data_IF_306782273446
#
_entry.id   IF_306782273446
#
_cell.length_a   1.000
_cell.length_b   1.000
_cell.length_c   1.000
_cell.angle_alpha   90.00
_cell.angle_beta   90.00
_cell.angle_gamma   90.00
#
_symmetry.space_group_name_H-M   'P 1'
#
loop_
_entity.id
_entity.type
_entity.pdbx_description
1 polymer ?
#
# COMPACT_ATOMS: atom_id res chain seq x y z
N UNK A 1 -10.82 20.92 -4.10
CA UNK A 1 -11.26 20.45 -4.93
C UNK A 1 -12.00 18.88 -4.83
N UNK A 2 -11.42 17.80 -4.76
CA UNK A 2 -12.34 16.51 -4.45
C UNK A 2 -13.67 16.81 -3.29
N UNK A 3 -13.29 17.51 -2.27
CA UNK A 3 -14.60 17.25 -1.37
C UNK A 3 -15.56 18.02 -1.85
N UNK A 4 -15.69 19.36 -2.67
CA UNK A 4 -16.93 19.77 -3.44
C UNK A 4 -17.49 18.71 -4.76
N UNK A 5 -16.98 18.08 -4.88
CA UNK A 5 -16.76 17.05 -6.26
C UNK A 5 -17.37 16.26 -5.41
N UNK A 6 -17.12 15.61 -4.29
CA UNK A 6 -17.38 14.43 -3.35
C UNK A 6 -18.95 14.67 -2.87
N UNK A 7 -19.40 15.84 -2.75
CA UNK A 7 -20.34 16.90 -1.86
C UNK A 7 -21.41 16.95 -3.23
N UNK A 8 -20.70 17.23 -4.14
CA UNK A 8 -21.89 17.48 -5.67
C UNK A 8 -21.75 16.10 -6.33
N UNK A 9 -21.11 14.77 -5.70
CA UNK A 9 -21.63 13.73 -6.66
C UNK A 9 -22.39 12.90 -5.47
N UNK A 10 -22.81 13.08 -3.99
CA UNK A 10 -23.10 12.44 -3.08
C UNK A 10 -22.26 11.21 -3.02
N UNK A 11 -20.89 11.06 -2.99
CA UNK A 11 -20.35 9.76 -2.78
C UNK A 11 -19.93 9.65 -1.45
N UNK A 12 -20.68 9.42 -0.51
CA UNK A 12 -20.47 9.66 1.00
C UNK A 12 -20.52 8.38 1.54
N UNK A 13 -19.85 8.43 3.09
CA UNK A 13 -20.30 7.06 3.77
C UNK A 13 -21.76 7.19 4.28
N UNK A 14 -22.40 6.29 3.98
CA UNK A 14 -23.77 6.20 4.65
C UNK A 14 -23.26 5.68 6.44
N UNK A 15 -23.98 6.98 6.88
CA UNK A 15 -24.38 6.59 9.04
C UNK A 15 -24.30 5.75 9.18
N UNK A 16 -23.66 5.00 9.82
CA UNK A 16 -23.48 3.43 10.36
C UNK A 16 -23.83 3.73 11.70
N UNK A 17 -24.73 3.76 12.56
CA UNK A 17 -24.98 3.64 14.27
C UNK A 17 -22.93 3.44 15.29
N UNK A 18 -22.29 2.83 14.20
CA UNK A 18 -20.88 2.49 15.02
C UNK A 18 -20.02 3.51 14.61
N UNK A 19 -20.06 4.74 13.45
CA UNK A 19 -19.33 5.53 12.87
C UNK A 19 -19.31 7.31 14.07
N UNK A 20 -18.09 7.22 14.13
CA UNK A 20 -17.84 8.30 15.14
C UNK A 20 -18.12 9.81 14.59
N UNK A 21 -18.67 9.95 12.82
CA UNK A 21 -18.44 11.15 12.42
C UNK A 21 -20.03 11.25 12.47
N UNK A 22 -20.84 12.92 12.94
CA UNK A 22 -21.77 12.78 13.17
C UNK A 22 -22.12 13.56 11.87
N UNK A 23 -21.51 13.57 10.75
CA UNK A 23 -21.74 14.37 9.75
C UNK A 23 -21.11 13.63 8.09
N UNK A 24 -21.75 13.34 6.84
CA UNK A 24 -20.95 12.56 6.15
C UNK A 24 -19.95 13.19 5.42
N UNK A 25 -18.73 11.87 5.63
CA UNK A 25 -17.86 12.57 5.13
C UNK A 25 -17.61 12.18 3.67
N UNK A 26 -16.87 12.96 2.61
CA UNK A 26 -16.83 12.33 1.05
C UNK A 26 -15.44 11.52 1.11
N UNK A 27 -15.45 10.15 0.61
CA UNK A 27 -14.51 9.41 -0.04
C UNK A 27 -13.62 9.32 -1.27
N UNK A 28 -13.51 10.75 -1.82
CA UNK A 28 -12.78 10.95 -2.96
C UNK A 28 -11.28 10.94 -2.13
N UNK A 29 -10.60 10.65 -1.61
CA UNK A 29 -9.26 10.91 -1.54
C UNK A 29 -8.13 10.19 -1.70
N UNK A 30 -9.08 8.86 -2.04
CA UNK A 30 -8.19 7.70 -2.92
C UNK A 30 -7.77 8.19 -3.73
N UNK A 31 -8.78 8.65 -4.88
CA UNK A 31 -8.68 9.49 -5.98
C UNK A 31 -8.00 10.61 -6.57
N UNK A 32 -7.63 11.63 -5.37
CA UNK A 32 -6.63 12.75 -5.60
C UNK A 32 -5.47 11.97 -4.87
N UNK A 33 -5.21 10.74 -4.53
CA UNK A 33 -3.90 10.68 -4.34
C UNK A 33 -3.45 9.12 -5.64
N UNK A 34 -4.10 9.06 -6.36
CA UNK A 34 -4.39 8.43 -7.33
C UNK A 34 -3.94 9.23 -8.32
N UNK A 35 -4.36 10.44 -8.51
CA UNK A 35 -4.18 11.30 -9.37
C UNK A 35 -3.10 11.88 -9.38
N UNK A 36 -2.66 12.25 -8.00
CA UNK A 36 -1.04 12.58 -7.40
C UNK A 36 -0.33 11.59 -8.20
N UNK A 37 -0.52 10.40 -7.74
CA UNK A 37 1.21 9.29 -8.57
C UNK A 37 0.98 9.17 -10.08
N UNK A 38 -0.40 9.21 -10.51
CA UNK A 38 0.19 9.48 -12.04
C UNK A 38 0.63 10.61 -12.65
N UNK A 39 0.74 11.67 -12.04
CA UNK A 39 1.36 12.84 -12.29
C UNK A 39 2.59 13.01 -12.36
N UNK A 40 3.00 11.89 -10.54
CA UNK A 40 4.43 11.71 -10.26
C UNK A 40 4.91 10.97 -11.76
N UNK A 41 4.09 10.00 -11.41
CA UNK A 41 4.46 9.05 -12.70
C UNK A 41 5.03 9.86 -14.11
N UNK A 42 3.98 10.61 -14.60
CA UNK A 42 4.28 11.85 -15.39
C UNK A 42 5.33 12.37 -15.86
N UNK A 43 5.47 13.21 -14.76
CA UNK A 43 6.64 14.32 -14.22
C UNK A 43 8.15 13.36 -14.31
N UNK A 44 7.70 12.40 -13.34
CA UNK A 44 9.11 11.10 -13.64
C UNK A 44 9.81 11.07 -14.80
N UNK A 45 9.25 10.82 -16.08
CA UNK A 45 9.38 10.27 -17.34
C UNK A 45 10.30 11.47 -17.67
N UNK A 46 9.78 12.31 -17.58
CA UNK A 46 10.87 14.16 -18.20
C UNK A 46 11.40 14.22 -17.32
N UNK A 47 12.11 13.52 -16.02
CA UNK A 47 12.94 13.96 -15.00
C UNK A 47 14.02 13.19 -15.56
N UNK A 48 15.68 14.13 -16.35
CA UNK A 48 16.90 12.89 -16.72
C UNK A 48 17.41 11.51 -15.92
N UNK A 49 17.36 12.22 -14.65
CA UNK A 49 18.37 11.08 -14.15
C UNK A 49 17.27 9.43 -13.48
N UNK A 50 15.77 10.27 -13.96
CA UNK A 50 14.64 8.92 -13.56
C UNK A 50 14.59 8.17 -14.98
N UNK A 51 15.38 8.43 -15.79
CA UNK A 51 14.88 7.77 -17.29
C UNK A 51 15.48 6.28 -17.31
N UNK A 52 16.33 5.79 -16.67
CA UNK A 52 16.58 4.69 -16.64
C UNK A 52 15.58 3.68 -15.65
N UNK A 53 14.78 4.33 -14.98
CA UNK A 53 13.54 3.59 -14.56
C UNK A 53 12.29 3.20 -15.38
N UNK A 54 12.67 4.35 -16.24
CA UNK A 54 11.20 3.98 -17.63
C UNK A 54 11.61 3.51 -18.53
N UNK A 55 13.51 2.77 -18.66
CA UNK A 55 13.76 2.34 -19.69
C UNK A 55 12.96 1.03 -19.63
N UNK A 56 12.78 0.89 -18.50
CA UNK A 56 11.67 -0.82 -18.46
C UNK A 56 10.30 -0.44 -18.78
N UNK A 57 9.79 -0.18 -20.23
CA UNK A 57 8.51 -0.06 -20.48
C UNK A 57 7.46 -1.35 -20.00
N UNK A 58 7.62 -2.63 -19.55
CA UNK A 58 6.75 -3.39 -19.00
C UNK A 58 6.26 -2.89 -18.12
N UNK A 59 7.53 -2.94 -16.97
CA UNK A 59 7.21 -2.60 -15.31
C UNK A 59 6.12 -1.53 -15.22
N UNK A 60 6.62 -0.18 -16.20
CA UNK A 60 5.73 1.03 -15.97
C UNK A 60 4.55 0.57 -16.70
N UNK A 61 4.10 0.37 -17.93
CA UNK A 61 2.94 -0.24 -18.28
C UNK A 61 2.12 -1.30 -17.39
N UNK A 62 2.91 -2.12 -16.96
CA UNK A 62 1.82 -2.85 -15.40
C UNK A 62 1.41 -2.66 -14.41
N UNK A 63 2.39 -1.39 -13.98
CA UNK A 63 2.19 -0.28 -12.63
C UNK A 63 0.57 0.46 -13.37
N UNK A 64 0.94 1.17 -14.57
CA UNK A 64 -0.18 2.15 -14.69
C UNK A 64 -1.79 1.29 -15.26
N UNK A 65 -1.28 -0.06 -15.45
CA UNK A 65 -2.55 -0.67 -16.01
C UNK A 65 -3.32 -1.05 -14.36
N UNK A 66 -2.01 -1.71 -13.76
CA UNK A 66 -2.58 -1.94 -11.84
C UNK A 66 -3.30 -0.47 -11.27
N UNK A 67 -3.02 0.31 -11.39
CA UNK A 67 -3.47 1.85 -10.64
C UNK A 67 -4.88 2.25 -11.69
N UNK A 68 -4.64 2.07 -12.77
CA UNK A 68 -6.04 2.24 -13.57
C UNK A 68 -7.01 1.26 -12.86
N UNK A 69 -6.70 -0.21 -12.96
CA UNK A 69 -7.90 -0.72 -12.17
C UNK A 69 -8.11 -0.96 -10.88
N UNK A 70 -7.00 -0.36 -9.90
CA UNK A 70 -7.40 -0.20 -8.33
C UNK A 70 -8.47 1.15 -8.69
N UNK A 71 -8.46 2.04 -9.48
CA UNK A 71 -8.89 3.49 -9.63
C UNK A 71 -10.48 2.59 -9.87
N UNK A 72 -10.31 1.76 -10.89
CA UNK A 72 -11.69 1.60 -11.56
C UNK A 72 -12.60 0.50 -10.25
N UNK A 73 -12.31 -0.35 -9.66
CA UNK A 73 -12.32 -1.19 -8.87
C UNK A 73 -12.87 -0.22 -7.74
N UNK A 74 -11.53 0.93 -7.29
CA UNK A 74 -11.97 1.39 -5.55
C UNK A 74 -13.65 2.18 -5.92
N UNK A 75 -13.40 3.10 -7.09
CA UNK A 75 -14.54 4.00 -7.33
C UNK A 75 -15.97 3.24 -7.67
N UNK A 76 -16.07 1.91 -8.17
CA UNK A 76 -16.98 1.19 -8.12
C UNK A 76 -17.20 0.77 -6.79
N UNK A 77 -16.44 0.77 -5.90
CA UNK A 77 -16.76 0.10 -4.46
C UNK A 77 -17.13 0.92 -3.94
N UNK A 78 -16.53 2.18 -3.79
CA UNK A 78 -16.78 3.54 -2.85
C UNK A 78 -18.35 4.31 -3.38
N UNK A 79 -19.06 3.59 -4.55
CA UNK A 79 -19.83 4.12 -4.92
C UNK A 79 -21.36 2.55 -4.79
N UNK A 80 -20.82 1.44 -5.10
CA UNK A 80 -22.32 0.41 -4.92
C UNK A 80 -21.78 -0.25 -4.26
N UNK A 81 -20.64 -0.36 -2.96
CA UNK A 81 -20.81 -1.53 -1.99
C UNK A 81 -20.52 -2.94 -2.55
N UNK A 82 -19.32 -3.10 -3.34
CA UNK A 82 -19.32 -4.30 -4.12
C UNK A 82 -19.18 -5.40 -3.34
N UNK A 83 -20.06 -6.36 -3.97
CA UNK A 83 -19.61 -7.52 -3.01
C UNK A 83 -17.72 -8.35 -3.04
N UNK A 84 -17.31 -8.97 -1.71
CA UNK A 84 -16.21 -8.81 -1.26
C UNK A 84 -15.10 -9.82 -2.64
N UNK A 85 -15.95 -10.79 -3.28
CA UNK A 85 -15.53 -11.71 -4.47
C UNK A 85 -15.02 -10.64 -5.68
N UNK A 86 -15.76 -9.82 -6.03
CA UNK A 86 -15.49 -8.92 -7.10
C UNK A 86 -13.87 -8.22 -6.80
N UNK A 87 -14.16 -6.93 -5.67
CA UNK A 87 -13.09 -6.78 -4.80
C UNK A 87 -12.10 -7.36 -4.79
N UNK A 88 -12.32 -8.67 -4.66
CA UNK A 88 -11.02 -9.70 -4.91
C UNK A 88 -10.38 -9.73 -6.38
N UNK A 89 -11.36 -10.17 -7.07
CA UNK A 89 -10.93 -10.18 -8.97
C UNK A 89 -10.02 -9.20 -8.93
N UNK A 90 -10.64 -7.56 -8.88
CA UNK A 90 -9.77 -6.53 -8.71
C UNK A 90 -8.72 -6.67 -8.31
N UNK A 91 -8.53 -6.76 -7.44
CA UNK A 91 -7.46 -6.82 -6.21
C UNK A 91 -6.12 -7.66 -7.21
N UNK A 92 -6.78 -9.24 -7.58
CA UNK A 92 -5.84 -10.48 -8.84
C UNK A 92 -5.31 -9.82 -9.60
N UNK A 93 -6.22 -8.83 -10.62
CA UNK A 93 -6.34 -7.92 -11.85
C UNK A 93 -4.99 -7.31 -11.32
N UNK A 94 -5.11 -6.26 -10.55
CA UNK A 94 -4.15 -5.25 -10.54
C UNK A 94 -3.00 -6.37 -10.07
N UNK A 95 -3.00 -7.14 -9.28
CA UNK A 95 -1.79 -7.86 -8.90
C UNK A 95 -0.75 -8.53 -10.10
N UNK A 96 -1.81 -8.44 -11.24
CA UNK A 96 -1.31 -10.05 -12.32
C UNK A 96 -0.89 -8.60 -13.12
N UNK A 97 -1.18 -7.61 -13.28
CA UNK A 97 -0.46 -6.17 -14.22
C UNK A 97 0.66 -6.04 -13.85
N UNK A 98 0.64 -6.03 -12.23
CA UNK A 98 2.48 -5.86 -11.59
C UNK A 98 3.31 -7.06 -12.57
N UNK A 99 2.65 -7.91 -11.91
CA UNK A 99 3.41 -9.89 -12.43
C UNK A 99 3.51 -9.61 -13.59
N UNK A 100 2.78 -9.62 -14.50
CA UNK A 100 3.43 -9.38 -16.41
C UNK A 100 4.01 -8.18 -17.02
N UNK A 101 3.77 -7.09 -15.86
CA UNK A 101 4.81 -5.92 -16.33
C UNK A 101 6.27 -6.58 -15.83
N UNK A 102 6.66 -7.29 -14.93
CA UNK A 102 8.04 -8.07 -14.98
C UNK A 102 8.62 -7.93 -13.38
N UNK A 103 7.38 -7.07 -12.58
CA UNK A 103 7.91 -7.37 -11.09
C UNK A 103 7.04 -7.74 -10.93
N UNK A 104 8.49 -9.19 -10.36
CA UNK A 104 8.22 -10.33 -9.61
C UNK A 104 8.57 -10.83 -8.43
N UNK A 105 8.33 -11.17 -7.68
CA UNK A 105 9.43 -11.94 -7.04
C UNK A 105 10.14 -13.02 -7.38
N UNK A 106 11.27 -13.01 -7.20
CA UNK A 106 12.28 -13.91 -8.18
C UNK A 106 12.88 -15.15 -7.12
N UNK A 107 13.27 -14.56 -5.76
CA UNK A 107 13.92 -15.54 -4.70
C UNK A 107 12.85 -14.92 -3.47
N UNK A 108 12.81 -16.41 -3.20
CA UNK A 108 12.05 -16.37 -1.39
C UNK A 108 13.06 -15.60 -0.41
N UNK A 109 12.71 -14.43 0.65
CA UNK A 109 12.82 -13.96 1.80
C UNK A 109 13.84 -15.37 2.54
N UNK A 110 13.67 -15.98 2.75
CA UNK A 110 14.17 -17.19 3.78
C UNK A 110 15.02 -17.68 2.82
N UNK A 111 16.59 -17.70 3.06
CA UNK A 111 17.66 -18.65 2.56
C UNK A 111 18.24 -18.31 0.93
N UNK A 112 17.21 -17.18 0.31
CA UNK A 112 17.78 -16.81 -0.97
C UNK A 112 17.67 -17.31 -1.65
N UNK A 113 16.51 -18.82 -1.60
CA UNK A 113 16.14 -19.90 -2.46
C UNK A 113 15.34 -19.23 -3.89
N UNK A 114 15.66 -19.20 -4.87
CA UNK A 114 15.52 -18.76 -6.14
C UNK A 114 14.26 -19.50 -6.27
N UNK A 115 13.34 -18.38 -6.63
CA UNK A 115 11.88 -19.22 -6.94
C UNK A 115 12.05 -19.45 -8.72
N UNK A 116 12.15 -20.65 -9.50
CA UNK A 116 12.66 -21.08 -10.67
C UNK A 116 11.99 -21.41 -11.67
N UNK A 117 10.71 -20.95 -11.29
CA UNK A 117 9.15 -21.48 -12.16
C UNK A 117 8.84 -19.90 -12.20
N UNK A 118 8.11 -19.26 -13.17
CA UNK A 118 7.50 -18.13 -13.76
C UNK A 118 6.37 -17.94 -13.32
N UNK A 119 5.62 -19.03 -13.32
CA UNK A 119 4.01 -19.14 -12.73
C UNK A 119 4.29 -19.29 -11.10
N UNK A 120 5.28 -19.51 -10.86
CA UNK A 120 5.38 -19.50 -9.14
C UNK A 120 5.55 -18.01 -8.96
N UNK A 121 6.84 -17.48 -9.72
CA UNK A 121 7.08 -15.82 -9.34
C UNK A 121 5.36 -15.02 -9.46
N UNK A 122 4.88 -15.69 -10.61
CA UNK A 122 3.44 -14.61 -10.57
C UNK A 122 3.02 -14.74 -9.20
N UNK A 123 2.11 -16.04 -9.02
CA UNK A 123 1.26 -16.18 -8.36
C UNK A 123 1.74 -15.96 -7.22
N UNK A 124 2.95 -15.91 -6.60
CA UNK A 124 3.35 -15.57 -5.19
C UNK A 124 3.18 -13.78 -5.47
N UNK A 125 3.67 -13.20 -6.28
CA UNK A 125 3.71 -11.62 -6.70
C UNK A 125 1.88 -11.26 -6.42
N UNK A 126 1.25 -11.81 -6.92
CA UNK A 126 -0.14 -11.56 -7.10
C UNK A 126 -0.53 -11.83 -5.56
N UNK A 127 0.07 -13.06 -5.18
CA UNK A 127 -0.73 -13.28 -3.48
C UNK A 127 -0.15 -12.07 -2.77
N UNK A 128 1.03 -11.32 -2.43
CA UNK A 128 1.65 -10.26 -2.16
C UNK A 128 0.97 -8.90 -2.16
N UNK A 129 0.49 -8.72 -3.59
CA UNK A 129 -0.14 -7.46 -3.56
C UNK A 129 -1.70 -7.30 -3.10
N UNK A 130 -2.16 -8.47 -2.86
CA UNK A 130 -3.32 -8.76 -3.08
C UNK A 130 -3.42 -8.93 -1.21
N UNK A 131 -2.19 -10.15 -0.94
CA UNK A 131 -2.29 -9.52 0.87
C UNK A 131 -2.37 -7.95 0.93
N UNK A 132 -1.06 -7.34 0.92
CA UNK A 132 -0.63 -6.12 1.09
C UNK A 132 -2.40 -4.94 0.90
N UNK A 133 -2.84 -5.05 -0.18
CA UNK A 133 -3.65 -4.27 -0.12
C UNK A 133 -4.66 -4.62 0.71
N UNK A 134 -5.08 -6.05 1.26
CA UNK A 134 -6.09 -5.85 2.27
C UNK A 134 -5.85 -6.10 3.13
N UNK A 135 -4.59 -5.89 3.86
CA UNK A 135 -3.76 -5.32 5.23
C UNK A 135 -4.05 -3.88 5.42
N UNK A 136 -3.85 -2.94 4.46
CA UNK A 136 -3.75 -1.80 4.30
C UNK A 136 -5.48 -1.51 4.59
N UNK A 137 -6.15 -2.22 4.25
CA UNK A 137 -7.34 -1.77 4.10
C UNK A 137 -7.88 -1.90 5.69
N UNK A 138 -7.86 -3.09 6.15
CA UNK A 138 -8.20 -3.16 7.60
C UNK A 138 -7.53 -2.25 8.31
N UNK A 139 -6.61 -1.66 8.32
CA UNK A 139 -5.86 -0.20 9.24
C UNK A 139 -6.21 0.94 8.41
N UNK A 140 -7.11 1.07 7.54
CA UNK A 140 -8.11 2.26 7.29
C UNK A 140 -9.53 2.00 8.18
N UNK A 141 -9.41 2.05 9.17
CA UNK A 141 -10.72 2.32 10.19
C UNK A 141 -10.09 3.74 10.91
N UNK A 142 -9.36 4.03 11.33
CA UNK A 142 -9.62 5.59 11.87
C UNK A 142 -8.28 6.79 11.21
N UNK A 143 -9.27 8.01 11.16
CA UNK A 143 -8.90 9.08 10.80
C UNK A 143 -7.54 9.31 11.05
N UNK A 144 -6.63 9.47 9.85
CA UNK A 144 -5.44 9.54 9.47
C UNK A 144 -4.24 8.18 9.63
N UNK A 145 -4.67 7.03 9.96
CA UNK A 145 -4.40 5.93 10.83
C UNK A 145 -3.51 5.52 9.31
N UNK A 146 -4.11 4.86 8.50
CA UNK A 146 -3.41 4.12 7.21
C UNK A 146 -2.43 5.23 6.50
N UNK A 147 -3.03 6.60 6.36
CA UNK A 147 -1.87 6.98 5.74
C UNK A 147 -0.67 7.51 6.46
N UNK A 148 -0.99 7.55 7.85
CA UNK A 148 0.22 7.88 8.46
C UNK A 148 1.11 7.04 8.86
N UNK A 149 0.66 5.19 8.49
CA UNK A 149 1.60 4.26 8.82
C UNK A 149 2.14 4.20 7.02
N UNK A 150 1.20 4.50 6.20
CA UNK A 150 2.13 4.24 4.80
C UNK A 150 2.97 5.57 4.72
N UNK A 151 2.86 6.82 5.45
CA UNK A 151 4.12 7.64 5.05
C UNK A 151 5.39 7.37 6.19
N UNK A 152 5.31 6.76 7.01
CA UNK A 152 6.13 6.36 8.15
C UNK A 152 6.59 5.17 7.33
N UNK A 153 5.94 4.25 7.38
CA UNK A 153 6.51 2.90 6.55
C UNK A 153 7.33 3.08 5.24
N UNK A 154 6.62 4.20 4.18
CA UNK A 154 7.09 4.53 2.96
C UNK A 154 8.63 5.35 3.24
N UNK A 155 8.49 6.36 4.48
CA UNK A 155 9.19 7.09 4.33
C UNK A 155 10.70 6.28 4.70
N UNK A 156 10.97 5.17 5.60
CA UNK A 156 11.62 4.21 6.05
C UNK A 156 11.81 3.54 4.90
N UNK A 157 11.21 3.16 4.04
CA UNK A 157 11.44 2.24 3.14
C UNK A 157 12.50 2.99 1.76
N UNK A 158 11.91 4.27 1.53
CA UNK A 158 12.17 5.17 0.52
C UNK A 158 13.69 5.36 0.65
N UNK A 159 14.00 5.64 2.11
CA UNK A 159 15.57 6.12 2.30
C UNK A 159 16.46 4.70 2.20
N UNK A 160 15.83 3.49 2.54
CA UNK A 160 16.59 2.31 2.25
C UNK A 160 16.84 2.33 0.91
N UNK A 161 15.35 1.66 0.11
CA UNK A 161 15.77 1.26 -1.24
C UNK A 161 16.79 2.66 -2.19
N UNK A 162 16.86 4.18 -1.54
CA UNK A 162 17.51 4.88 -2.17
C UNK A 162 19.06 4.28 -1.76
N UNK A 163 19.46 4.43 -0.23
CA UNK A 163 20.58 3.91 0.30
C UNK A 163 21.02 2.54 -0.66
N UNK A 164 20.58 1.56 -0.94
CA UNK A 164 20.79 0.52 -1.21
C UNK A 164 20.82 0.60 -2.60
N UNK A 165 20.30 1.53 -3.81
CA UNK A 165 20.81 1.89 -5.03
C UNK A 165 22.19 2.62 -5.43
N UNK A 166 22.47 3.71 -3.96
CA UNK A 166 23.76 4.21 -4.08
C UNK A 166 24.60 3.37 -3.87
N UNK A 167 24.61 2.32 -2.93
CA UNK A 167 25.32 1.37 -2.55
C UNK A 167 25.34 0.36 -3.71
N UNK A 168 25.00 0.04 -4.92
CA UNK A 168 24.94 -1.02 -5.81
C UNK A 168 25.88 -0.44 -7.01
N UNK A 169 25.27 1.05 -7.09
CA UNK A 169 25.78 1.84 -8.38
C UNK A 169 25.75 2.92 -7.99
N UNK A 170 27.10 3.65 -7.47
CA UNK A 170 27.31 5.03 -6.82
C UNK A 170 26.86 5.94 -8.24
N UNK A 171 26.81 5.84 -9.38
CA UNK A 171 26.01 6.35 -10.47
C UNK A 171 24.71 6.92 -10.55
N UNK A 172 23.93 5.75 -9.89
CA UNK A 172 22.20 5.75 -9.80
C UNK A 172 22.04 6.41 -8.89
N UNK A 173 21.00 7.28 -8.68
CA UNK A 173 20.04 7.80 -7.89
C UNK A 173 18.79 7.07 -7.20
N UNK A 174 18.38 6.30 -8.03
CA UNK A 174 16.72 6.26 -8.10
C UNK A 174 16.54 4.22 -8.91
N UNK A 175 16.03 3.76 -7.96
CA UNK A 175 15.28 2.27 -8.65
C UNK A 175 13.87 2.71 -8.50
N UNK A 176 13.27 1.60 -8.98
CA UNK A 176 12.15 1.97 -9.28
C UNK A 176 10.68 1.30 -8.06
N UNK A 177 11.64 1.23 -6.56
CA UNK A 177 10.86 1.03 -5.49
C UNK A 177 11.30 2.44 -4.85
N UNK A 178 12.43 3.13 -4.82
CA UNK A 178 12.37 4.53 -4.57
C UNK A 178 11.32 5.33 -5.15
N UNK A 179 11.26 5.16 -6.50
CA UNK A 179 10.22 5.90 -7.41
C UNK A 179 9.08 5.99 -6.50
N UNK A 180 8.08 4.62 -6.32
CA UNK A 180 7.29 4.30 -6.10
C UNK A 180 7.06 5.08 -4.43
N UNK A 181 7.71 4.76 -3.54
CA UNK A 181 7.97 5.31 -2.15
C UNK A 181 8.22 6.68 -2.19
N UNK A 182 8.35 7.35 -3.13
CA UNK A 182 8.58 8.80 -3.11
C UNK A 182 6.85 9.55 -3.97
N UNK A 183 6.46 8.73 -4.64
CA UNK A 183 5.18 8.92 -4.89
C UNK A 183 4.14 8.71 -3.87
N UNK A 184 4.22 7.64 -2.97
CA UNK A 184 3.46 7.39 -2.39
C UNK A 184 3.62 8.43 -0.85
N UNK A 185 4.68 8.60 -0.56
CA UNK A 185 4.93 9.66 0.60
C UNK A 185 4.36 10.79 0.27
N UNK A 186 4.85 11.27 -1.17
CA UNK A 186 4.36 12.62 -1.60
C UNK A 186 2.65 12.39 -1.50
N UNK A 187 1.77 11.71 -2.03
CA UNK A 187 0.21 11.73 -1.91
C UNK A 187 -0.06 11.15 -0.38
N UNK A 188 0.68 10.73 0.33
CA UNK A 188 0.25 10.82 1.70
C UNK A 188 -0.05 11.98 2.60
N UNK A 189 1.53 12.80 2.69
CA UNK A 189 1.90 14.19 2.80
C UNK A 189 0.47 15.03 2.09
N UNK A 190 0.40 14.91 1.37
CA UNK A 190 -0.54 16.00 0.60
C UNK A 190 -2.06 15.64 0.95
N UNK A 191 -2.81 14.32 1.55
CA UNK A 191 -3.88 13.63 1.92
C UNK A 191 -4.26 13.62 3.34
N UNK A 192 -2.73 13.97 4.26
CA UNK A 192 -2.70 13.84 5.95
C UNK A 192 -3.71 14.90 6.28
N UNK A 193 -3.28 15.82 6.03
CA UNK A 193 -3.84 16.90 6.75
C UNK A 193 -5.42 17.23 6.72
N UNK A 194 -6.32 16.65 5.48
CA UNK A 194 -7.31 16.46 5.62
C UNK A 194 -8.09 15.59 5.94
N UNK A 195 -7.24 14.26 6.32
CA UNK A 195 -7.73 13.12 6.48
C UNK A 195 -7.55 13.04 8.52
N UNK A 196 -6.24 13.55 9.16
CA UNK A 196 -6.33 13.90 9.81
C UNK A 196 -7.95 14.27 11.04
N UNK A 197 -8.12 13.75 12.52
CA UNK A 197 -9.03 13.66 13.09
C UNK A 197 -9.17 15.34 13.37
N UNK A 198 -10.39 15.59 13.50
CA UNK A 198 -11.99 14.97 12.71
C UNK A 198 -11.85 15.38 10.87
N UNK A 199 -11.50 14.37 10.43
CA UNK A 199 -11.55 13.89 9.04
C UNK A 199 -12.25 14.84 8.14
N UNK A 200 -11.79 15.34 7.46
CA UNK A 200 -12.66 16.44 5.99
C UNK A 200 -12.64 15.70 4.82
N UNK A 201 -11.99 14.71 4.68
CA UNK A 201 -12.23 13.16 3.53
C UNK A 201 -11.84 12.72 4.06
N UNK A 202 -12.12 11.19 3.65
CA UNK A 202 -11.87 9.65 3.45
C UNK A 202 -11.17 9.42 2.52
N UNK A 203 -10.26 8.36 2.54
CA UNK A 203 -9.09 8.05 1.58
C UNK A 203 -9.93 6.69 0.19
N UNK A 204 -11.21 6.32 0.59
CA UNK A 204 -12.05 5.59 0.72
C UNK A 204 -11.28 4.01 0.38
N UNK A 205 -11.68 2.99 -0.54
CA UNK A 205 -11.33 1.56 -0.93
C UNK A 205 -10.22 1.95 -2.27
N UNK A 206 -10.42 3.13 -2.82
CA UNK A 206 -9.14 3.50 -4.05
C UNK A 206 -8.16 3.78 -3.33
N UNK A 207 -7.67 4.64 -2.06
CA UNK A 207 -6.46 4.97 -1.48
C UNK A 207 -6.16 3.67 -0.97
N UNK A 208 -6.78 3.37 -0.67
CA UNK A 208 -6.00 1.83 0.54
C UNK A 208 -5.86 0.82 -0.13
N UNK A 209 -6.43 0.42 -1.10
CA UNK A 209 -5.59 -0.39 -2.52
C UNK A 209 -4.62 0.21 -2.88
N UNK A 210 -4.46 1.64 -3.50
CA UNK A 210 -3.36 2.21 -3.98
C UNK A 210 -1.82 2.53 -2.97
N UNK A 211 -2.57 2.55 -2.30
CA UNK A 211 -1.24 2.26 -0.71
C UNK A 211 -0.77 1.33 -0.73
N UNK A 212 -1.76 0.00 -0.44
CA UNK A 212 -1.32 -1.48 -0.63
C UNK A 212 -0.53 -1.77 -1.97
N UNK A 213 -0.88 -1.24 -2.83
CA UNK A 213 -0.49 -1.80 -4.34
C UNK A 213 0.91 -0.89 -4.22
N UNK A 214 1.51 -0.29 -4.18
CA UNK A 214 2.61 0.65 -4.65
C UNK A 214 3.54 0.00 -3.15
N UNK A 215 3.33 -0.31 -2.02
CA UNK A 215 3.83 -0.40 -0.80
C UNK A 215 4.66 -2.31 -1.47
N UNK A 216 3.37 -2.88 -2.35
CA UNK A 216 3.96 -4.42 -2.51
C UNK A 216 4.30 -4.07 -3.32
N UNK A 217 4.63 -3.66 -4.62
CA UNK A 217 5.00 -3.58 -5.92
C UNK A 217 6.50 -2.63 -5.77
N UNK A 218 6.77 -2.10 -4.24
CA UNK A 218 8.06 -1.24 -4.30
C UNK A 218 8.69 -2.74 -3.57
N UNK A 219 8.37 -3.26 -2.72
CA UNK A 219 8.89 -4.46 -2.12
C UNK A 219 9.45 -5.47 -2.82
N UNK A 220 7.96 -6.06 -3.68
CA UNK A 220 8.58 -6.84 -4.76
C UNK A 220 9.89 -6.49 -5.43
N UNK A 221 9.67 -5.22 -6.30
CA UNK A 221 11.09 -4.47 -6.85
C UNK A 221 12.31 -4.68 -6.62
N UNK A 222 12.21 -4.38 -5.08
CA UNK A 222 13.77 -4.41 -4.28
C UNK A 222 14.34 -5.89 -4.40
N UNK A 223 13.35 -6.82 -4.17
CA UNK A 223 13.79 -8.59 -4.18
C UNK A 223 14.68 -8.42 -5.75
N UNK A 224 14.17 -8.21 -6.47
CA UNK A 224 15.04 -8.58 -8.32
C UNK A 224 16.37 -7.91 -8.16
N UNK A 225 16.61 -6.56 -7.26
CA UNK A 225 17.72 -5.55 -7.30
C UNK A 225 18.56 -6.70 -6.37
N UNK A 226 18.40 -7.36 -5.28
CA UNK A 226 19.23 -7.81 -5.03
C UNK A 226 20.11 -9.13 -5.13
N UNK A 227 18.90 -9.87 -6.08
CA UNK A 227 19.42 -10.92 -6.75
C UNK A 227 20.62 -10.48 -7.55
N UNK A 228 20.63 -9.52 -8.44
CA UNK A 228 21.80 -8.82 -8.86
C UNK A 228 22.38 -9.22 -8.60
N UNK A 229 23.01 -8.88 -7.17
CA UNK A 229 24.04 -9.08 -6.53
C UNK A 229 24.94 -10.22 -5.95
N UNK A 230 24.26 -11.34 -6.57
CA UNK A 230 25.21 -12.14 -6.06
C UNK A 230 26.38 -12.92 -6.74
N UNK A 231 26.77 -11.71 -6.66
CA UNK A 231 28.57 -11.79 -6.70
C UNK A 231 29.14 -10.72 -6.12
N UNK A 232 28.60 -10.18 -5.23
CA UNK A 232 29.04 -8.84 -4.16
C UNK A 232 28.74 -8.77 -2.97
N UNK A 233 29.80 -9.51 -2.05
CA UNK A 233 29.90 -9.15 -0.87
C UNK A 233 29.05 -8.04 -0.35
N UNK A 234 28.00 -8.20 0.49
CA UNK A 234 27.58 -7.29 1.05
C UNK A 234 28.09 -6.81 2.63
N UNK A 235 29.05 -6.07 2.47
CA UNK A 235 30.16 -6.03 3.45
C UNK A 235 29.61 -4.87 5.05
N UNK A 236 28.64 -4.08 4.45
CA UNK A 236 27.82 -3.05 4.92
C UNK A 236 26.24 -3.14 5.59
N UNK A 237 25.70 -4.05 4.57
CA UNK A 237 23.61 -4.14 4.32
C UNK A 237 24.14 -5.62 4.94
N UNK A 238 23.08 -6.09 6.01
CA UNK A 238 22.71 -7.18 6.34
C UNK A 238 21.77 -7.57 5.56
N UNK A 239 22.06 -8.96 4.70
CA UNK A 239 21.38 -9.38 3.53
C UNK A 239 19.82 -9.85 3.60
N UNK A 240 19.40 -9.96 4.78
CA UNK A 240 18.12 -9.58 5.21
C UNK A 240 17.16 -8.72 4.74
N UNK A 241 17.55 -7.23 5.10
CA UNK A 241 17.57 -6.18 4.79
C UNK A 241 16.28 -5.52 3.66
N UNK A 242 16.70 -6.20 2.67
CA UNK A 242 15.59 -5.77 1.23
C UNK A 242 14.16 -6.56 1.77
N UNK A 243 14.10 -7.43 2.78
CA UNK A 243 12.97 -8.41 3.09
C UNK A 243 12.70 -7.92 4.53
N UNK A 244 13.09 -7.82 4.92
CA UNK A 244 12.72 -7.49 7.03
C UNK A 244 12.26 -6.39 6.84
N UNK A 245 12.65 -4.99 6.02
CA UNK A 245 12.11 -3.84 6.31
C UNK A 245 10.83 -3.75 5.34
N UNK A 246 10.49 -4.17 4.33
CA UNK A 246 9.38 -4.00 3.76
C UNK A 246 7.72 -5.36 4.66
N UNK A 247 8.52 -6.35 5.23
CA UNK A 247 7.41 -6.76 6.44
C UNK A 247 7.84 -5.66 7.65
N UNK A 248 9.14 -5.51 8.19
CA UNK A 248 8.23 -4.58 9.05
C UNK A 248 7.54 -3.46 8.92
N UNK A 249 7.63 -2.78 7.78
CA UNK A 249 6.82 -1.55 7.14
C UNK A 249 5.25 -2.11 7.58
N UNK A 250 4.66 -3.26 7.02
CA UNK A 250 3.90 -4.05 7.11
C UNK A 250 3.57 -4.68 8.09
N UNK A 251 4.27 -4.83 9.18
CA UNK A 251 4.15 -5.46 10.22
C UNK A 251 2.74 -5.24 10.94
N UNK A 252 2.75 -4.35 11.24
CA UNK A 252 1.27 -4.19 11.63
C UNK A 252 -0.12 -4.46 11.35
N UNK A 253 -0.18 -3.71 10.01
CA UNK A 253 -1.36 -4.00 9.03
C UNK A 253 -1.54 -5.89 8.95
N UNK A 254 -0.39 -6.07 8.96
CA UNK A 254 -0.07 -8.12 8.57
C UNK A 254 -0.90 -8.81 9.97
N UNK A 255 0.25 -8.15 11.22
CA UNK A 255 -0.82 -8.51 12.16
C UNK A 255 -2.06 -8.51 12.19
N UNK A 256 -3.06 -6.77 12.47
CA UNK A 256 -3.88 -7.07 12.79
C UNK A 256 -4.88 -7.86 11.70
N UNK A 257 -4.56 -8.04 10.38
CA UNK A 257 -5.14 -8.70 9.40
C UNK A 257 -4.83 -10.29 9.90
N UNK A 258 -4.05 -10.73 10.51
CA UNK A 258 -3.87 -12.31 10.62
C UNK A 258 -4.72 -12.54 12.13
N UNK A 259 -4.28 -11.37 12.91
CA UNK A 259 -5.35 -11.37 14.68
C UNK A 259 -6.85 -11.54 13.74
N UNK A 260 -7.06 -11.14 13.35
CA UNK A 260 -8.43 -11.09 12.60
C UNK A 260 -9.27 -11.67 12.07
N UNK A 261 -8.34 -12.74 11.43
CA UNK A 261 -8.34 -13.94 10.39
C UNK A 261 -9.16 -15.43 11.86
N UNK A 262 -7.49 -15.24 12.47
CA UNK A 262 -7.26 -16.39 13.46
C UNK A 262 -8.64 -16.20 14.44
N UNK A 263 -8.96 -14.95 15.36
CA UNK A 263 -10.13 -14.64 15.40
C UNK A 263 -11.42 -15.42 15.07
N UNK A 264 -11.64 -14.72 14.10
CA UNK A 264 -13.11 -15.49 13.32
C UNK A 264 -13.06 -16.77 12.86
N UNK A 265 -11.93 -17.43 12.36
CA UNK A 265 -11.86 -18.73 12.73
C UNK A 265 -11.80 -19.36 13.72
N UNK A 266 -11.08 -19.10 14.90
CA UNK A 266 -11.73 -19.65 16.02
C UNK A 266 -13.10 -19.62 16.35
N UNK A 267 -13.85 -18.35 15.89
CA UNK A 267 -15.21 -18.22 16.23
C UNK A 267 -16.38 -19.35 15.27
N UNK A 268 -15.51 -19.86 14.64
CA UNK A 268 -16.39 -20.87 13.25
C UNK A 268 -17.17 -19.84 12.29
N UNK A 269 -16.66 -18.92 12.15
CA UNK A 269 -16.93 -17.57 10.95
C UNK A 269 -16.11 -17.35 9.70
N UNK A 270 -16.89 -17.01 8.88
CA UNK A 270 -16.22 -16.60 7.66
C UNK A 270 -14.77 -15.84 7.99
N UNK A 271 -13.89 -15.58 7.44
CA UNK A 271 -13.13 -14.69 7.66
C UNK A 271 -12.96 -13.37 7.05
N UNK A 272 -13.85 -13.52 6.18
CA UNK A 272 -14.39 -12.41 5.13
C UNK A 272 -15.59 -11.46 6.16
N UNK A 273 -15.78 -11.96 7.56
CA UNK A 273 -16.93 -11.14 7.73
C UNK A 273 -16.70 -10.15 8.77
N UNK A 274 -17.41 -9.08 8.75
CA UNK A 274 -17.08 -7.96 9.12
C UNK A 274 -17.18 -7.67 10.52
N UNK A 275 -15.33 -8.02 12.03
CA UNK A 275 -15.27 -8.14 12.91
C UNK A 275 -15.22 -6.55 13.38
N UNK A 276 -14.97 -6.25 14.79
CA UNK A 276 -14.88 -5.13 15.64
C UNK A 276 -13.26 -5.73 16.49
N UNK A 277 -13.10 -6.44 16.22
CA UNK A 277 -12.16 -6.85 16.82
C UNK A 277 -10.34 -6.36 16.51
N UNK A 278 -10.22 -5.36 16.00
CA UNK A 278 -8.92 -4.77 15.38
C UNK A 278 -8.39 -3.59 16.28
N UNK A 279 -7.17 -3.59 16.70
CA UNK A 279 -6.44 -2.79 17.21
C UNK A 279 -6.88 -1.61 17.76
N UNK A 280 -7.08 -0.62 16.32
CA UNK A 280 -7.80 0.54 16.69
C UNK A 280 -8.93 0.58 17.60
N UNK A 281 -10.23 -0.45 17.26
CA UNK A 281 -11.07 -0.80 17.59
C UNK A 281 -11.00 -1.16 19.28
N UNK A 282 -9.93 -1.58 19.88
CA UNK A 282 -9.86 -2.10 21.14
C UNK A 282 -9.01 -0.74 21.75
N UNK A 283 -8.53 -0.13 21.46
CA UNK A 283 -7.70 1.24 21.81
C UNK A 283 -9.08 2.18 22.02
N UNK A 284 -9.99 2.45 21.20
CA UNK A 284 -10.90 3.04 21.51
C UNK A 284 -11.85 2.77 22.72
N UNK A 285 -12.04 1.53 22.51
CA UNK A 285 -12.91 1.05 23.98
C UNK A 285 -12.49 1.05 24.90
N UNK A 286 -10.95 0.89 25.18
CA UNK A 286 -9.83 0.95 26.36
C UNK A 286 -9.90 2.31 26.74
N UNK A 287 -10.75 3.32 26.15
CA UNK A 287 -11.03 4.71 26.56
C UNK A 287 -10.00 5.90 26.01
N UNK A 288 -9.00 5.12 25.48
CA UNK A 288 -8.36 6.30 24.29
C UNK A 288 -8.90 7.06 23.43
N UNK A 289 -8.85 8.46 23.23
CA UNK A 289 -9.03 9.21 21.99
C UNK A 289 -9.04 8.77 20.55
N UNK A 290 -9.76 8.97 19.18
CA UNK A 290 -8.98 8.37 18.37
C UNK A 290 -7.51 9.23 18.13
N UNK A 291 -7.46 10.52 18.21
CA UNK A 291 -6.07 10.81 18.41
C UNK A 291 -5.19 10.47 19.00
N UNK A 292 -5.20 9.73 20.17
CA UNK A 292 -4.08 9.01 20.89
C UNK A 292 -4.27 8.03 20.27
N UNK A 293 -4.93 7.05 19.66
CA UNK A 293 -4.71 5.77 19.33
C UNK A 293 -4.39 5.97 18.27
N UNK A 294 -4.33 6.73 17.29
CA UNK A 294 -3.71 6.91 16.17
C UNK A 294 -2.41 7.44 16.17
N UNK A 295 -2.10 8.36 17.20
CA UNK A 295 -0.49 8.52 17.52
C UNK A 295 0.44 7.82 18.70
N UNK A 296 -0.38 6.29 19.32
CA UNK A 296 0.09 5.26 19.20
C UNK A 296 0.72 4.77 18.28
N UNK A 297 -0.45 4.01 17.22
CA UNK A 297 -0.53 3.21 16.10
C UNK A 297 0.55 3.76 15.38
N UNK A 298 1.03 5.23 14.82
CA UNK A 298 2.22 5.53 14.05
C UNK A 298 3.53 5.69 15.45
N UNK A 299 3.23 5.38 16.53
CA UNK A 299 4.28 5.24 17.21
C UNK A 299 5.01 3.46 17.32
N UNK A 300 4.33 2.97 16.84
CA UNK A 300 4.46 1.21 17.07
C UNK A 300 4.80 0.75 15.34
N UNK A 301 4.29 1.71 14.59
CA UNK A 301 5.16 1.90 12.81
C UNK A 301 6.02 2.58 12.52
N UNK A 302 6.83 3.16 13.59
CA UNK A 302 8.08 3.93 13.50
C UNK A 302 9.16 3.13 14.11
#
# INVERSE_FOLDING_TARGET
LMRRLGLRARVFTPLRQRDVHRHPVPKLGGVAMAAAVLVGFAVGGVVPFLQGIYADDAAMRGLLVAVAVVLVVGIADDMWDLRWWVKMAGQVLAGLAVALGGIRIEAMPVGWIPVGNETTQVILTVFAVVLTMNAINFVDGLDGLAAGVALIGGSAFFVYSYLLTRTINQFDYANLATLLMALLVGACVGFLPWNLSPARIFMGEVGAMLIGLLMAAAAVAVTADVNALDGMRFRNVPAYMPILLPVAVLALPLADLALAVLRRTAKGTSPFSADRGHLHHKLVDGGYTQAQAVALLWLWAF
#
